data_IF_017591394621
#
_entry.id   IF_017591394621
#
_cell.length_a   1.000
_cell.length_b   1.000
_cell.length_c   1.000
_cell.angle_alpha   90.00
_cell.angle_beta   90.00
_cell.angle_gamma   90.00
#
_symmetry.space_group_name_H-M   'P 1'
#
loop_
_entity.id
_entity.type
_entity.pdbx_description
1 polymer ?
#
# COMPACT_ATOMS: atom_id res chain seq x y z
N UNK A 1 -29.06 -4.82 -33.52
CA UNK A 1 -30.43 -4.83 -32.57
C UNK A 1 -29.99 -5.05 -31.27
N UNK A 2 -30.60 -4.10 -30.43
CA UNK A 2 -30.12 -4.25 -28.99
C UNK A 2 -31.40 -5.32 -28.09
N UNK A 3 -30.45 -6.33 -27.99
CA UNK A 3 -31.02 -7.60 -27.24
C UNK A 3 -31.45 -6.95 -25.79
N UNK A 4 -32.66 -7.02 -25.50
CA UNK A 4 -33.36 -6.83 -24.72
C UNK A 4 -33.87 -8.05 -23.86
N UNK A 5 -33.44 -8.09 -22.49
CA UNK A 5 -33.78 -9.89 -21.33
C UNK A 5 -34.35 -8.84 -20.50
N UNK A 6 -35.02 -9.16 -20.11
CA UNK A 6 -36.32 -9.19 -19.08
C UNK A 6 -36.34 -10.05 -18.04
N UNK A 7 -35.34 -10.13 -16.51
CA UNK A 7 -35.92 -10.87 -15.65
C UNK A 7 -36.80 -10.84 -15.16
N UNK A 8 -37.95 -11.38 -15.75
CA UNK A 8 -39.38 -11.38 -14.96
C UNK A 8 -40.15 -12.44 -13.96
N UNK A 9 -38.86 -13.69 -13.94
CA UNK A 9 -39.08 -14.67 -13.01
C UNK A 9 -37.47 -14.81 -12.56
N UNK A 10 -37.21 -14.16 -11.25
CA UNK A 10 -35.50 -14.44 -10.68
C UNK A 10 -35.52 -16.34 -10.25
N UNK A 11 -34.94 -16.87 -11.43
CA UNK A 11 -34.48 -18.26 -10.85
C UNK A 11 -33.13 -17.51 -9.56
N UNK A 12 -33.65 -18.48 -8.34
CA UNK A 12 -33.20 -18.25 -7.25
C UNK A 12 -32.02 -19.28 -7.28
N UNK A 13 -31.04 -18.94 -6.44
CA UNK A 13 -30.20 -19.72 -6.07
C UNK A 13 -29.08 -20.58 -7.31
N UNK A 14 -29.27 -19.57 -8.64
CA UNK A 14 -28.60 -20.38 -9.74
C UNK A 14 -27.52 -19.31 -10.15
N UNK A 15 -26.58 -19.33 -10.83
CA UNK A 15 -25.91 -18.61 -11.64
C UNK A 15 -26.38 -18.30 -12.83
N UNK A 16 -26.60 -16.77 -13.47
CA UNK A 16 -27.57 -16.65 -14.39
C UNK A 16 -26.28 -15.59 -15.53
N UNK A 17 -25.89 -17.05 -16.87
CA UNK A 17 -24.81 -16.64 -17.85
C UNK A 17 -25.88 -15.52 -18.49
N UNK A 18 -25.28 -14.35 -18.90
CA UNK A 18 -25.49 -13.39 -19.91
C UNK A 18 -24.62 -13.21 -20.66
N UNK A 19 -24.86 -13.64 -21.86
CA UNK A 19 -24.65 -13.87 -23.30
C UNK A 19 -24.67 -12.55 -24.72
N UNK A 20 -24.08 -12.34 -25.61
CA UNK A 20 -24.19 -11.35 -26.58
C UNK A 20 -24.70 -9.64 -26.48
N UNK A 21 -24.23 -9.16 -25.46
CA UNK A 21 -24.09 -7.97 -24.86
C UNK A 21 -25.25 -6.99 -24.67
N UNK A 22 -25.68 -6.02 -24.49
CA UNK A 22 -26.88 -5.32 -24.66
C UNK A 22 -27.19 -4.59 -23.48
N UNK A 23 -28.61 -4.53 -22.83
CA UNK A 23 -29.13 -4.30 -21.55
C UNK A 23 -29.90 -5.14 -20.77
N UNK A 24 -29.44 -5.01 -19.57
CA UNK A 24 -30.23 -5.54 -18.71
C UNK A 24 -31.01 -4.90 -17.35
N UNK A 25 -32.44 -4.80 -17.51
CA UNK A 25 -33.36 -4.00 -16.64
C UNK A 25 -33.78 -4.60 -15.42
N UNK A 26 -33.55 -4.49 -14.24
CA UNK A 26 -34.26 -5.17 -13.09
C UNK A 26 -35.64 -4.08 -12.65
N UNK A 27 -36.39 -5.08 -12.82
CA UNK A 27 -37.52 -4.48 -12.22
C UNK A 27 -38.19 -4.66 -11.00
N UNK A 28 -37.01 -5.41 -10.27
CA UNK A 28 -37.51 -5.25 -8.68
C UNK A 28 -36.32 -5.80 -8.01
N UNK A 29 -35.95 -6.07 -7.15
CA UNK A 29 -34.92 -5.84 -5.85
C UNK A 29 -34.17 -7.04 -6.23
N UNK A 30 -33.55 -7.37 -6.83
CA UNK A 30 -33.20 -8.70 -7.38
C UNK A 30 -32.11 -9.54 -5.86
N UNK A 31 -32.61 -10.54 -5.44
CA UNK A 31 -31.87 -11.52 -4.71
C UNK A 31 -31.51 -12.98 -5.28
N UNK A 32 -30.49 -13.20 -5.76
CA UNK A 32 -30.07 -14.74 -6.40
C UNK A 32 -29.63 -15.61 -5.99
N UNK A 33 -29.22 -15.36 -4.30
CA UNK A 33 -29.16 -16.48 -3.14
C UNK A 33 -27.58 -16.60 -3.57
N UNK A 34 -27.82 -17.75 -3.28
CA UNK A 34 -26.49 -18.69 -3.37
C UNK A 34 -25.95 -18.51 -5.22
N UNK A 35 -26.50 -17.86 -5.81
CA UNK A 35 -26.37 -17.67 -7.24
C UNK A 35 -25.86 -16.18 -7.65
N UNK A 36 -25.16 -15.95 -8.62
CA UNK A 36 -24.42 -14.60 -9.15
C UNK A 36 -24.29 -14.23 -10.71
N UNK A 37 -23.96 -13.27 -11.10
CA UNK A 37 -23.88 -12.81 -12.43
C UNK A 37 -23.00 -13.41 -13.34
N UNK A 38 -22.58 -13.82 -14.69
CA UNK A 38 -21.61 -14.30 -15.11
C UNK A 38 -21.59 -13.63 -16.65
N UNK A 39 -21.30 -12.49 -17.10
CA UNK A 39 -20.67 -12.26 -18.14
C UNK A 39 -19.98 -13.14 -19.10
N UNK A 40 -20.39 -12.99 -20.38
CA UNK A 40 -19.16 -13.53 -21.24
C UNK A 40 -18.58 -12.66 -22.07
N UNK A 41 -17.39 -12.70 -22.78
CA UNK A 41 -16.72 -12.35 -23.04
C UNK A 41 -16.31 -11.20 -24.62
N UNK A 42 -15.80 -10.15 -24.78
CA UNK A 42 -15.48 -9.57 -25.58
C UNK A 42 -17.38 -8.89 -25.78
N UNK A 43 -18.04 -8.65 -24.86
CA UNK A 43 -19.07 -7.27 -24.66
C UNK A 43 -19.32 -6.38 -23.86
N UNK A 44 -20.23 -5.38 -24.25
CA UNK A 44 -20.62 -4.39 -23.61
C UNK A 44 -21.77 -4.60 -22.90
N UNK A 45 -22.49 -4.47 -21.55
CA UNK A 45 -23.62 -4.39 -20.66
C UNK A 45 -23.57 -3.01 -20.05
N UNK A 46 -25.27 -3.21 -20.13
CA UNK A 46 -25.61 -2.05 -19.11
C UNK A 46 -26.81 -2.38 -18.41
N UNK A 47 -26.51 -3.12 -17.41
CA UNK A 47 -27.16 -3.03 -15.93
C UNK A 47 -27.91 -1.89 -15.41
N UNK A 48 -29.60 -1.87 -15.15
CA UNK A 48 -29.51 -0.35 -15.21
C UNK A 48 -31.37 -0.93 -14.37
N UNK A 49 -31.50 -0.24 -13.27
CA UNK A 49 -32.88 -0.62 -12.17
C UNK A 49 -33.49 0.70 -11.14
N UNK A 50 -33.75 1.50 -11.43
CA UNK A 50 -33.84 2.64 -11.41
C UNK A 50 -34.74 2.27 -9.54
N UNK A 51 -33.78 2.75 -8.58
CA UNK A 51 -34.14 2.17 -7.09
C UNK A 51 -33.80 0.79 -6.84
N UNK A 52 -33.63 -0.04 -7.58
CA UNK A 52 -33.67 -1.52 -7.50
C UNK A 52 -31.91 -1.98 -6.63
N UNK A 53 -32.22 -2.67 -6.10
CA UNK A 53 -30.97 -3.45 -5.48
C UNK A 53 -30.74 -5.26 -6.23
N UNK A 54 -29.13 -5.20 -5.86
CA UNK A 54 -28.98 -6.45 -6.77
C UNK A 54 -28.15 -7.36 -5.20
N UNK A 55 -28.71 -8.32 -5.03
CA UNK A 55 -27.73 -8.94 -4.42
C UNK A 55 -27.40 -10.99 -4.49
N UNK A 56 -26.29 -11.29 -4.34
CA UNK A 56 -26.08 -12.55 -4.86
C UNK A 56 -24.98 -12.85 -4.14
N UNK A 57 -24.07 -14.10 -5.38
CA UNK A 57 -22.93 -14.75 -4.90
C UNK A 57 -21.96 -13.74 -5.74
N UNK A 58 -22.40 -12.79 -6.46
CA UNK A 58 -21.02 -11.91 -7.10
C UNK A 58 -21.37 -11.84 -8.62
N UNK A 59 -20.25 -11.15 -8.99
CA UNK A 59 -20.26 -10.66 -9.98
C UNK A 59 -19.13 -11.10 -10.60
N UNK A 60 -19.07 -12.07 -11.66
CA UNK A 60 -18.06 -12.61 -12.71
C UNK A 60 -17.94 -12.30 -14.14
N UNK A 61 -17.32 -11.43 -14.70
CA UNK A 61 -17.30 -10.62 -15.98
C UNK A 61 -15.79 -11.34 -16.85
N UNK A 62 -16.15 -11.81 -18.23
CA UNK A 62 -15.05 -12.78 -18.65
C UNK A 62 -14.54 -11.68 -19.85
N UNK A 63 -12.91 -11.81 -20.08
CA UNK A 63 -12.11 -10.60 -20.63
C UNK A 63 -12.68 -10.01 -21.59
N UNK A 64 -11.98 -8.86 -21.75
CA UNK A 64 -12.89 -7.89 -23.09
C UNK A 64 -14.07 -7.21 -22.93
N UNK A 65 -14.70 -8.02 -21.67
CA UNK A 65 -16.27 -7.71 -21.38
C UNK A 65 -15.71 -5.97 -20.49
N UNK A 66 -17.04 -5.44 -20.83
CA UNK A 66 -17.74 -4.02 -20.09
C UNK A 66 -18.84 -4.14 -19.15
N UNK A 67 -19.13 -4.09 -17.95
CA UNK A 67 -20.69 -4.19 -17.54
C UNK A 67 -20.72 -2.39 -16.93
N UNK A 68 -21.36 -1.75 -17.22
CA UNK A 68 -21.60 0.00 -16.97
C UNK A 68 -22.88 -0.88 -15.68
N UNK A 69 -22.56 -0.67 -14.29
CA UNK A 69 -23.54 -1.05 -13.33
C UNK A 69 -24.03 0.31 -12.96
N UNK A 70 -25.60 0.15 -13.08
CA UNK A 70 -26.51 1.14 -12.28
C UNK A 70 -27.33 1.09 -11.80
N UNK A 71 -27.21 -0.14 -10.98
CA UNK A 71 -28.37 -0.53 -9.82
C UNK A 71 -27.29 -0.58 -8.30
N UNK A 72 -28.38 -0.35 -7.23
CA UNK A 72 -28.03 -0.36 -5.71
C UNK A 72 -27.34 -1.97 -5.69
N UNK A 73 -26.39 -1.61 -4.39
CA UNK A 73 -26.08 -2.75 -3.36
C UNK A 73 -27.27 -2.92 -2.36
N UNK A 74 -27.17 -3.79 -1.52
CA UNK A 74 -27.96 -4.00 -0.20
C UNK A 74 -26.96 -3.66 0.93
N UNK A 75 -27.38 -3.05 1.57
CA UNK A 75 -26.33 -3.02 3.14
C UNK A 75 -26.37 -4.00 4.10
N UNK A 76 -24.90 -3.96 4.44
CA UNK A 76 -24.74 -5.51 4.89
C UNK A 76 -24.32 -6.27 4.13
N UNK A 77 -24.59 -6.12 2.85
CA UNK A 77 -23.93 -7.17 1.73
C UNK A 77 -22.52 -7.03 1.27
N UNK A 78 -21.58 -7.74 0.94
CA UNK A 78 -20.78 -7.66 -0.31
C UNK A 78 -20.82 -7.79 -1.65
N UNK A 79 -20.49 -7.06 -2.29
CA UNK A 79 -20.35 -7.23 -3.65
C UNK A 79 -19.41 -7.67 -4.10
N UNK A 80 -18.84 -9.35 -4.56
CA UNK A 80 -18.15 -9.85 -5.14
C UNK A 80 -17.75 -9.55 -6.39
N UNK A 81 -16.79 -9.22 -6.76
CA UNK A 81 -16.56 -9.02 -8.13
C UNK A 81 -14.97 -10.44 -8.60
N UNK A 82 -15.04 -10.58 -9.34
CA UNK A 82 -13.97 -11.85 -9.98
C UNK A 82 -14.26 -11.71 -11.80
N UNK A 83 -13.35 -12.41 -12.77
CA UNK A 83 -13.35 -12.61 -14.04
C UNK A 83 -12.26 -10.93 -14.18
N UNK A 84 -11.57 -11.16 -15.59
CA UNK A 84 -10.52 -10.49 -16.13
C UNK A 84 -11.16 -9.17 -16.69
N UNK A 85 -12.69 -8.79 -16.93
CA UNK A 85 -13.34 -7.54 -17.27
C UNK A 85 -13.50 -7.05 -16.85
N UNK A 86 -14.47 -5.78 -17.11
CA UNK A 86 -14.30 -4.80 -16.22
C UNK A 86 -15.55 -4.17 -15.60
N UNK A 87 -16.17 -4.08 -14.22
CA UNK A 87 -17.08 -3.52 -13.89
C UNK A 87 -17.19 -2.13 -13.59
N UNK A 88 -17.67 -1.11 -14.59
CA UNK A 88 -18.20 0.32 -14.22
C UNK A 88 -18.69 0.90 -13.46
N UNK A 89 -18.90 0.88 -12.13
CA UNK A 89 -19.73 1.55 -11.20
C UNK A 89 -20.50 2.86 -11.26
N UNK A 90 -21.79 3.00 -12.02
CA UNK A 90 -22.30 4.19 -12.23
C UNK A 90 -23.07 5.14 -11.27
N UNK A 91 -23.75 4.46 -10.17
CA UNK A 91 -24.12 5.02 -8.84
C UNK A 91 -23.26 4.62 -7.61
N UNK A 92 -23.90 5.22 -6.11
CA UNK A 92 -23.06 4.82 -5.43
C UNK A 92 -23.76 3.68 -4.87
N UNK A 93 -22.84 2.81 -4.50
CA UNK A 93 -23.74 1.30 -4.21
C UNK A 93 -24.17 1.15 -2.77
N UNK A 94 -23.69 1.70 -1.76
CA UNK A 94 -24.09 1.78 0.02
C UNK A 94 -24.24 0.87 0.48
N UNK A 95 -23.30 0.06 -0.12
CA UNK A 95 -22.63 -1.34 1.16
C UNK A 95 -21.28 -1.51 0.17
N UNK A 96 -19.86 -2.77 0.28
CA UNK A 96 -18.60 -3.04 0.44
C UNK A 96 -18.73 -3.67 -0.98
N UNK A 97 -17.27 -3.66 -1.27
CA UNK A 97 -16.82 -4.17 -2.32
C UNK A 97 -15.88 -5.27 -1.75
N UNK A 98 -15.85 -6.49 -2.48
CA UNK A 98 -14.41 -7.81 -2.91
C UNK A 98 -14.41 -8.05 -3.70
N UNK A 99 -12.89 -7.48 -4.17
CA UNK A 99 -12.69 -7.78 -5.82
C UNK A 99 -11.25 -8.33 -5.80
N UNK A 100 -11.17 -9.23 -6.77
CA UNK A 100 -10.00 -10.32 -7.28
C UNK A 100 -9.73 -10.49 -8.58
N UNK A 101 -9.96 -9.60 -9.01
CA UNK A 101 -9.23 -9.75 -10.54
C UNK A 101 -10.23 -8.61 -11.40
N UNK A 102 -9.59 -8.15 -12.67
CA UNK A 102 -9.73 -7.05 -13.54
C UNK A 102 -10.23 -5.93 -13.34
N UNK A 103 -10.92 -5.75 -14.00
CA UNK A 103 -11.04 -3.42 -13.37
C UNK A 103 -12.70 -3.64 -12.26
N UNK A 104 -12.23 -2.70 -11.53
CA UNK A 104 -13.70 -1.93 -11.06
C UNK A 104 -13.13 -0.09 -11.40
N UNK A 105 -14.06 0.21 -11.85
CA UNK A 105 -14.18 1.48 -12.22
C UNK A 105 -15.13 1.88 -11.37
N UNK A 106 -14.58 3.59 -10.35
CA UNK A 106 -15.44 4.50 -9.43
C UNK A 106 -15.88 5.17 -10.12
N UNK A 107 -17.10 5.42 -11.03
CA UNK A 107 -17.46 6.52 -11.99
C UNK A 107 -18.71 7.25 -11.02
N UNK A 108 -19.07 7.01 -9.62
CA UNK A 108 -19.83 7.48 -8.99
C UNK A 108 -18.89 8.19 -7.43
N UNK A 109 -19.55 9.00 -7.01
CA UNK A 109 -19.03 9.74 -5.41
C UNK A 109 -19.83 8.34 -4.99
N UNK A 110 -18.32 8.18 -3.86
CA UNK A 110 -18.57 7.42 -2.80
C UNK A 110 -19.23 6.14 -3.26
N UNK A 111 -18.26 5.65 -4.28
CA UNK A 111 -19.09 4.65 -5.15
C UNK A 111 -19.42 2.95 -4.33
N UNK A 112 -18.64 2.73 -3.35
CA UNK A 112 -18.90 2.05 -2.26
C UNK A 112 -18.40 2.44 -0.65
N UNK A 113 -19.31 1.95 0.45
CA UNK A 113 -18.74 2.37 1.31
C UNK A 113 -17.11 1.95 1.78
N UNK A 114 -16.77 0.64 1.68
CA UNK A 114 -15.57 0.37 1.54
C UNK A 114 -14.81 -0.59 0.65
N UNK A 115 -13.22 -0.67 0.01
CA UNK A 115 -13.02 -1.51 -0.82
C UNK A 115 -12.15 -3.03 -0.20
N UNK A 116 -12.05 -4.04 -0.65
CA UNK A 116 -11.47 -4.98 0.02
C UNK A 116 -10.93 -5.65 -1.19
N UNK A 117 -8.96 -5.53 -1.45
CA UNK A 117 -8.54 -5.87 -2.97
C UNK A 117 -7.48 -7.32 -2.26
N UNK A 118 -7.89 -8.62 -2.90
CA UNK A 118 -6.67 -9.09 -3.27
C UNK A 118 -6.54 -10.15 -4.30
N UNK A 119 -5.25 -11.19 -4.14
CA UNK A 119 -5.20 -11.53 -5.25
C UNK A 119 -4.29 -11.20 -6.06
N UNK A 120 -3.70 -10.17 -5.63
CA UNK A 120 -2.84 -9.34 -7.11
C UNK A 120 -3.24 -9.15 -8.56
N UNK A 121 -4.27 -9.67 -8.91
CA UNK A 121 -4.69 -9.18 -10.25
C UNK A 121 -5.68 -8.09 -10.69
N UNK A 122 -6.29 -7.40 -9.24
CA UNK A 122 -7.83 -7.20 -9.51
C UNK A 122 -7.01 -5.30 -9.67
N UNK A 123 -7.76 -4.05 -10.12
CA UNK A 123 -7.22 -3.15 -10.72
C UNK A 123 -8.44 -2.76 -9.75
N UNK A 124 -8.91 -1.02 -9.06
CA UNK A 124 -9.93 -0.08 -8.69
C UNK A 124 -9.30 0.90 -9.66
N UNK A 125 -10.01 1.58 -10.09
CA UNK A 125 -9.47 2.50 -11.31
C UNK A 125 -10.70 3.98 -10.19
N UNK A 126 -10.28 5.06 -10.19
CA UNK A 126 -11.05 6.47 -10.02
C UNK A 126 -11.81 7.14 -11.58
N UNK A 127 -12.80 7.11 -11.70
CA UNK A 127 -13.47 8.27 -12.53
C UNK A 127 -14.29 9.28 -11.92
N UNK A 128 -14.52 9.59 -10.88
CA UNK A 128 -15.53 10.08 -10.44
C UNK A 128 -14.65 11.24 -9.02
N UNK A 129 -15.26 12.27 -9.06
CA UNK A 129 -14.76 13.43 -8.01
C UNK A 129 -15.34 12.54 -6.54
N UNK A 130 -14.48 12.41 -5.42
CA UNK A 130 -14.63 12.19 -4.45
C UNK A 130 -15.19 10.45 -4.24
N UNK A 131 -14.88 9.92 -4.69
CA UNK A 131 -15.49 8.53 -4.97
C UNK A 131 -14.97 7.22 -4.53
N UNK A 132 -13.75 7.21 -3.68
CA UNK A 132 -13.49 7.01 -2.34
C UNK A 132 -14.59 7.51 -1.35
N UNK A 133 -14.69 6.93 -0.36
CA UNK A 133 -15.55 7.08 0.61
C UNK A 133 -14.93 8.18 1.76
N UNK A 134 -15.30 8.72 2.80
CA UNK A 134 -14.45 10.24 3.49
C UNK A 134 -14.71 9.83 4.72
N UNK A 135 -13.25 8.74 5.01
CA UNK A 135 -12.68 8.99 6.41
C UNK A 135 -11.79 7.69 6.87
N UNK A 136 -10.62 8.54 7.54
CA UNK A 136 -10.22 8.36 8.08
C UNK A 136 -9.02 6.87 7.37
N UNK A 137 -8.40 6.19 8.36
CA UNK A 137 -7.51 5.27 8.29
C UNK A 137 -7.94 4.33 7.40
N UNK A 138 -8.06 4.20 5.89
CA UNK A 138 -8.31 3.33 4.85
C UNK A 138 -9.55 3.63 4.07
N UNK A 139 -9.79 3.57 3.36
CA UNK A 139 -11.25 3.24 2.74
C UNK A 139 -11.02 1.98 2.05
N UNK A 140 -9.72 1.46 1.65
CA UNK A 140 -9.20 0.77 0.65
C UNK A 140 -8.32 -0.32 1.14
N UNK A 141 -8.70 -1.71 1.35
CA UNK A 141 -8.04 -2.17 2.00
C UNK A 141 -7.23 -3.48 1.43
N UNK A 142 -5.50 -3.73 1.12
CA UNK A 142 -5.19 -4.16 0.58
C UNK A 142 -4.48 -5.58 0.95
N UNK A 143 -5.07 -6.84 1.06
CA UNK A 143 -4.67 -8.11 1.53
C UNK A 143 -3.75 -9.21 0.91
N UNK A 144 -3.40 -10.21 1.23
CA UNK A 144 -2.38 -10.80 0.76
C UNK A 144 -2.31 -10.59 -0.83
N UNK A 145 -1.33 -10.12 -1.29
CA UNK A 145 -0.96 -9.72 -3.18
C UNK A 145 -1.49 -8.41 -3.57
N UNK A 146 -2.48 -7.65 -2.52
CA UNK A 146 -2.60 -6.40 -2.57
C UNK A 146 -3.64 -6.75 -4.64
N UNK A 147 -3.12 -5.83 -5.09
CA UNK A 147 -3.94 -5.33 -6.66
C UNK A 147 -3.13 -3.98 -7.02
N UNK A 148 -3.89 -3.23 -7.53
CA UNK A 148 -3.41 -1.85 -8.13
C UNK A 148 -4.79 -0.88 -7.52
N UNK A 149 -4.36 0.40 -7.27
CA UNK A 149 -5.07 1.44 -7.43
C UNK A 149 -4.71 2.53 -8.26
N UNK A 150 -5.59 2.76 -9.52
CA UNK A 150 -5.45 3.64 -10.21
C UNK A 150 -5.99 4.72 -10.01
N UNK A 151 -5.55 6.33 -9.62
CA UNK A 151 -5.33 7.49 -8.95
C UNK A 151 -6.11 8.21 -10.66
N UNK A 152 -5.86 7.69 -11.80
CA UNK A 152 -6.43 8.17 -12.92
C UNK A 152 -6.35 9.57 -13.48
N UNK A 153 -5.78 10.97 -12.64
CA UNK A 153 -5.97 12.00 -12.56
C UNK A 153 -6.19 12.35 -11.63
N UNK A 154 -6.86 11.89 -10.81
CA UNK A 154 -7.61 12.55 -9.27
C UNK A 154 -6.52 12.50 -8.36
N UNK A 155 -6.43 13.49 -7.46
CA UNK A 155 -6.02 13.93 -6.24
C UNK A 155 -6.45 12.83 -5.16
N UNK A 156 -5.60 12.08 -4.71
CA UNK A 156 -6.27 11.20 -3.09
C UNK A 156 -5.65 11.82 -1.98
N UNK A 157 -5.54 11.81 -1.00
CA UNK A 157 -5.54 11.86 0.70
C UNK A 157 -5.69 11.05 1.48
N UNK A 158 -4.64 10.26 1.90
CA UNK A 158 -4.60 9.43 3.00
C UNK A 158 -4.01 9.15 4.17
N UNK A 159 -5.28 9.19 5.40
CA UNK A 159 -3.94 9.28 6.09
C UNK A 159 -2.83 7.99 6.95
N UNK A 160 -3.16 6.70 6.37
CA UNK A 160 -2.33 5.51 6.22
C UNK A 160 -3.25 4.53 4.81
N UNK A 161 -2.91 4.05 3.87
CA UNK A 161 -2.92 2.93 2.85
C UNK A 161 -2.97 1.66 3.55
N UNK A 162 -4.02 0.90 4.02
CA UNK A 162 -4.33 -0.40 4.59
C UNK A 162 -3.48 -1.07 3.71
N UNK A 163 -2.27 -1.56 2.84
CA UNK A 163 -1.61 -2.18 2.55
C UNK A 163 -0.97 -3.40 3.18
N UNK A 164 -0.70 -4.15 3.38
CA UNK A 164 -0.54 -5.90 3.78
C UNK A 164 0.80 -6.25 3.07
N UNK A 165 1.09 -5.84 2.14
CA UNK A 165 2.38 -6.53 1.44
C UNK A 165 2.92 -5.43 0.52
N UNK A 166 3.85 -5.68 -0.54
CA UNK A 166 4.29 -5.12 -1.60
C UNK A 166 3.30 -5.70 -2.99
N UNK A 167 2.09 -6.92 -3.11
CA UNK A 167 1.48 -6.93 -4.15
C UNK A 167 0.90 -5.69 -4.63
N UNK A 168 0.86 -4.69 -3.36
CA UNK A 168 -0.25 -3.21 -3.46
C UNK A 168 0.93 -2.15 -4.76
N UNK A 169 0.15 -1.71 -5.64
CA UNK A 169 0.55 -0.66 -5.80
C UNK A 169 -0.61 0.57 -6.40
N UNK A 170 0.00 1.85 -5.62
CA UNK A 170 -0.79 2.69 -6.48
C UNK A 170 -0.34 3.32 -7.50
N UNK A 171 -0.83 3.68 -8.48
CA UNK A 171 -0.24 4.40 -9.70
C UNK A 171 -1.39 5.83 -10.21
N UNK A 172 -0.86 6.36 -11.73
CA UNK A 172 -1.59 6.91 -12.12
C UNK A 172 -1.27 6.70 -13.58
N UNK A 173 -2.19 6.33 -14.37
CA UNK A 173 -2.28 5.52 -15.45
C UNK A 173 -2.48 6.61 -16.63
N UNK A 174 -2.75 7.87 -15.73
CA UNK A 174 -3.43 9.38 -16.48
C UNK A 174 -2.72 10.29 -16.88
N UNK A 175 -2.58 10.88 -18.27
CA UNK A 175 -2.12 11.86 -18.68
C UNK A 175 -1.62 13.42 -17.76
N UNK A 176 -2.93 13.74 -16.86
CA UNK A 176 -2.84 14.36 -16.13
C UNK A 176 -2.16 13.94 -14.78
N UNK A 177 -1.06 14.69 -13.97
CA UNK A 177 -0.70 14.65 -12.78
C UNK A 177 -1.52 13.85 -11.45
N UNK A 178 -1.51 12.96 -10.78
CA UNK A 178 -2.10 12.74 -9.50
C UNK A 178 -1.20 12.95 -8.50
N UNK A 179 -1.66 13.70 -7.43
CA UNK A 179 -0.94 13.91 -6.00
C UNK A 179 -1.96 12.88 -5.34
N UNK A 180 -0.57 12.01 -4.42
CA UNK A 180 -0.81 10.95 -3.35
C UNK A 180 0.06 11.39 -1.97
N UNK A 181 -1.12 12.17 -1.38
CA UNK A 181 -0.98 12.69 -0.02
C UNK A 181 -1.39 11.82 1.20
N UNK A 182 0.06 11.58 1.69
CA UNK A 182 0.32 10.33 2.79
C UNK A 182 0.20 11.68 4.30
N UNK A 183 -0.67 11.36 5.51
CA UNK A 183 -0.90 12.15 6.25
C UNK A 183 -0.87 11.66 7.85
N UNK A 184 -0.34 10.41 7.89
CA UNK A 184 0.07 9.85 9.38
C UNK A 184 0.25 10.77 10.24
N UNK A 185 0.36 10.75 11.16
CA UNK A 185 0.71 11.49 12.48
C UNK A 185 1.81 11.00 13.13
N UNK A 186 1.51 9.68 13.23
CA UNK A 186 2.59 8.32 14.08
C UNK A 186 3.29 7.95 12.43
N UNK A 187 3.88 6.58 13.30
CA UNK A 187 4.85 5.87 12.66
C UNK A 187 3.99 5.39 12.03
N UNK A 188 4.45 5.07 10.57
CA UNK A 188 3.89 4.01 9.44
C UNK A 188 4.33 3.48 8.77
N UNK A 189 4.30 2.07 8.38
CA UNK A 189 5.29 2.04 7.46
C UNK A 189 3.93 0.91 6.01
N UNK A 190 4.38 2.06 4.83
CA UNK A 190 3.72 1.57 3.69
C UNK A 190 3.96 0.28 2.97
N UNK A 191 3.77 -0.69 2.43
CA UNK A 191 4.52 -2.04 2.12
C UNK A 191 4.19 -2.07 0.80
N UNK A 192 3.23 -1.43 0.55
CA UNK A 192 2.93 -1.45 -0.79
C UNK A 192 3.62 -0.31 -1.55
N UNK A 193 3.91 -0.39 -3.19
CA UNK A 193 4.05 0.44 -4.78
C UNK A 193 3.85 1.67 -4.63
N UNK A 194 4.39 2.72 -5.12
CA UNK A 194 3.62 3.54 -5.55
C UNK A 194 4.87 3.89 -6.99
N UNK A 195 3.69 4.11 -8.14
CA UNK A 195 4.56 4.06 -9.63
C UNK A 195 3.58 5.23 -10.54
N UNK A 196 3.83 5.46 -11.53
CA UNK A 196 3.81 6.12 -12.80
C UNK A 196 3.24 7.79 -13.01
N UNK A 197 2.31 8.39 -13.07
CA UNK A 197 2.43 9.63 -13.13
C UNK A 197 1.58 10.57 -11.36
N UNK A 198 2.85 10.23 -10.63
CA UNK A 198 1.88 10.30 -9.20
C UNK A 198 3.41 11.46 -8.57
N UNK A 199 3.05 12.05 -8.06
CA UNK A 199 4.06 13.28 -6.91
C UNK A 199 3.35 12.98 -5.66
N UNK A 200 4.27 12.63 -4.90
CA UNK A 200 3.78 12.31 -3.45
C UNK A 200 4.31 13.46 -2.30
N UNK A 201 3.34 13.65 -1.40
CA UNK A 201 3.10 14.38 -0.52
C UNK A 201 2.77 14.05 0.79
N UNK A 202 4.20 13.99 1.83
CA UNK A 202 4.02 14.08 3.28
C UNK A 202 3.95 14.86 4.22
N UNK A 203 3.14 15.72 4.01
CA UNK A 203 3.16 17.55 4.59
C UNK A 203 2.13 17.64 6.12
N UNK A 204 2.77 17.84 7.25
CA UNK A 204 2.52 18.17 8.45
C UNK A 204 2.00 19.74 8.96
N UNK A 205 0.82 20.29 8.43
CA UNK A 205 0.49 21.48 9.28
C UNK A 205 0.49 21.53 10.51
N UNK A 206 1.67 21.94 11.20
CA UNK A 206 1.70 22.48 12.82
C UNK A 206 2.57 23.21 12.95
N UNK A 207 2.09 24.29 13.82
CA UNK A 207 3.30 24.83 14.42
C UNK A 207 4.69 25.08 15.17
N UNK A 208 4.66 23.25 15.09
CA UNK A 208 5.92 22.47 15.88
C UNK A 208 6.70 22.29 14.59
N UNK A 209 7.52 23.16 14.56
CA UNK A 209 8.42 22.71 12.59
C UNK A 209 8.90 21.30 12.63
N UNK A 210 8.82 20.22 13.62
CA UNK A 210 9.64 18.95 13.71
C UNK A 210 8.88 18.02 14.47
N UNK A 211 7.90 17.27 14.00
CA UNK A 211 7.67 16.28 15.27
C UNK A 211 8.14 14.81 14.62
N UNK A 212 9.37 14.27 15.62
CA UNK A 212 9.87 13.23 15.80
C UNK A 212 9.15 11.65 15.87
N UNK A 213 7.79 12.39 15.72
CA UNK A 213 6.66 11.01 15.96
C UNK A 213 6.31 10.44 14.39
N UNK A 214 6.22 10.95 13.73
CA UNK A 214 5.28 11.60 12.47
C UNK A 214 6.42 10.90 11.37
N UNK A 215 6.80 9.59 11.07
CA UNK A 215 7.52 8.98 10.29
C UNK A 215 6.70 8.18 9.50
N UNK A 216 6.82 8.70 7.93
CA UNK A 216 6.50 7.69 6.93
C UNK A 216 7.55 7.25 6.23
N UNK A 217 7.31 5.67 6.51
CA UNK A 217 8.40 4.34 6.19
C UNK A 217 7.64 3.92 5.22
N UNK A 218 8.47 4.24 3.79
CA UNK A 218 8.33 3.01 2.51
C UNK A 218 9.37 1.78 2.69
N UNK A 219 8.54 0.62 3.06
CA UNK A 219 9.27 -0.46 2.45
C UNK A 219 8.97 -1.92 1.47
N UNK A 220 8.47 -0.84 0.56
CA UNK A 220 7.52 -1.13 -0.53
C UNK A 220 8.52 0.00 -1.55
N UNK A 221 8.55 -0.74 -2.92
CA UNK A 221 9.11 0.44 -3.85
C UNK A 221 8.18 1.93 -4.67
N UNK A 222 9.02 2.83 -4.85
CA UNK A 222 8.78 4.08 -5.37
C UNK A 222 9.33 4.45 -7.08
N UNK A 223 8.65 4.31 -7.94
CA UNK A 223 8.94 4.36 -8.91
C UNK A 223 8.18 5.44 -10.03
N UNK A 224 8.48 6.41 -9.52
CA UNK A 224 8.11 7.96 -10.07
C UNK A 224 8.46 8.81 -10.92
N UNK A 225 8.48 9.57 -11.70
CA UNK A 225 9.17 10.66 -12.36
C UNK A 225 8.81 12.07 -12.39
N UNK A 226 8.03 12.33 -11.00
CA UNK A 226 7.46 13.59 -10.16
C UNK A 226 8.34 13.89 -9.33
N UNK A 227 7.41 14.37 -8.41
CA UNK A 227 8.16 15.09 -6.81
C UNK A 227 7.83 14.23 -5.79
N UNK A 228 8.27 14.14 -4.33
CA UNK A 228 8.21 13.78 -3.50
C UNK A 228 8.23 15.37 -2.65
N UNK A 229 7.51 15.67 -1.85
CA UNK A 229 7.54 16.77 -0.43
C UNK A 229 7.29 16.24 0.57
N UNK A 230 8.02 16.75 1.24
CA UNK A 230 8.16 16.29 2.76
C UNK A 230 8.29 17.82 3.83
N UNK A 231 7.29 17.83 4.43
CA UNK A 231 7.67 19.14 5.50
C UNK A 231 6.87 18.69 7.01
N UNK A 232 7.23 18.88 7.97
CA UNK A 232 7.66 19.00 9.40
C UNK A 232 7.34 17.46 9.29
N UNK A 233 7.84 16.75 9.20
CA UNK A 233 7.70 15.14 9.38
C UNK A 233 9.26 14.26 9.05
N UNK A 234 9.13 13.22 8.76
CA UNK A 234 10.23 12.13 9.07
C UNK A 234 9.69 11.29 7.71
N UNK A 235 10.55 10.97 6.77
CA UNK A 235 10.74 10.11 5.80
C UNK A 235 11.87 9.00 5.99
N UNK A 236 11.30 7.90 6.09
CA UNK A 236 11.91 6.38 5.72
C UNK A 236 12.10 5.69 4.41
N UNK A 237 13.38 5.11 4.26
CA UNK A 237 13.42 4.60 2.82
C UNK A 237 14.32 3.64 3.36
N UNK A 238 13.77 2.59 2.91
CA UNK A 238 14.30 1.18 3.47
C UNK A 238 13.77 0.12 2.53
N UNK A 239 14.87 -1.26 2.46
CA UNK A 239 14.44 -2.74 2.22
C UNK A 239 13.27 -2.90 3.08
N UNK A 240 12.32 -4.81 2.95
CA UNK A 240 11.54 -5.00 3.29
C UNK A 240 12.42 -6.26 4.43
N UNK A 241 11.99 -6.12 5.48
CA UNK A 241 12.20 -7.85 6.18
C UNK A 241 11.76 -8.76 5.71
N UNK A 242 12.40 -10.02 4.95
CA UNK A 242 11.24 -10.95 3.86
C UNK A 242 10.38 -11.34 5.62
N UNK A 243 9.16 -11.62 4.82
CA UNK A 243 8.20 -12.46 6.28
C UNK A 243 8.15 -13.64 6.35
N UNK A 244 8.54 -14.31 7.35
CA UNK A 244 8.23 -15.79 7.87
C UNK A 244 6.86 -15.98 8.25
N UNK A 245 6.50 -17.62 8.27
CA UNK A 245 5.17 -17.73 9.18
C UNK A 245 5.48 -17.75 10.83
N UNK A 246 4.88 -17.82 11.57
CA UNK A 246 4.47 -18.33 12.84
C UNK A 246 3.68 -18.95 13.54
N UNK A 247 3.62 -19.31 14.74
CA UNK A 247 3.35 -20.55 15.31
C UNK A 247 1.99 -20.39 15.71
N UNK A 248 1.53 -18.97 16.53
CA UNK A 248 0.33 -18.36 17.30
C UNK A 248 0.73 -16.60 17.04
N UNK A 249 -0.24 -16.20 16.66
CA UNK A 249 -0.86 -14.93 17.59
C UNK A 249 -1.37 -14.95 18.21
N UNK A 250 -1.08 -13.68 18.84
CA UNK A 250 -1.20 -13.28 20.35
C UNK A 250 -0.78 -13.75 21.89
N UNK A 251 -0.67 -13.55 22.75
CA UNK A 251 -0.07 -13.51 23.94
C UNK A 251 -0.38 -14.83 24.27
N UNK A 252 -0.22 -15.76 25.02
CA UNK A 252 -0.90 -17.00 26.10
C UNK A 252 -1.11 -16.10 27.20
N UNK A 253 -2.23 -14.92 27.48
CA UNK A 253 -2.22 -14.16 28.67
C UNK A 253 -3.73 -15.01 29.31
N UNK A 254 -2.98 -16.06 29.86
CA UNK A 254 -3.78 -16.86 30.55
C UNK A 254 -3.44 -16.55 32.40
N UNK A 255 -5.09 -16.55 33.01
CA UNK A 255 -4.72 -15.70 34.41
C UNK A 255 -4.45 -16.72 35.51
N UNK A 256 -4.35 -18.36 35.44
CA UNK A 256 -4.46 -19.18 36.05
C UNK A 256 -3.54 -20.26 35.68
N UNK A 257 -2.36 -20.17 35.65
CA UNK A 257 -1.60 -21.16 35.16
C UNK A 257 -2.13 -22.56 35.13
N UNK A 258 -2.34 -23.20 35.76
CA UNK A 258 -2.32 -24.87 36.15
C UNK A 258 -4.12 -24.79 35.06
N UNK A 259 -4.75 -24.34 34.49
CA UNK A 259 -5.33 -24.33 33.64
C UNK A 259 -5.54 -24.02 32.22
N UNK A 260 -3.69 -23.85 32.18
CA UNK A 260 -3.42 -22.85 30.40
C UNK A 260 -3.10 -23.97 29.40
N UNK A 261 -3.27 -23.48 28.51
CA UNK A 261 -2.38 -24.68 27.52
C UNK A 261 -1.93 -24.04 27.50
N UNK A 262 -0.86 -25.56 27.23
CA UNK A 262 0.41 -25.15 27.46
C UNK A 262 0.89 -24.36 25.67
N UNK A 263 2.14 -23.68 26.48
CA UNK A 263 3.03 -22.36 25.10
C UNK A 263 3.90 -23.32 24.43
N UNK A 264 3.35 -23.76 23.47
CA UNK A 264 3.86 -24.84 22.23
C UNK A 264 4.89 -24.21 21.61
N UNK A 265 4.62 -22.63 21.18
CA UNK A 265 5.65 -21.84 20.41
C UNK A 265 6.87 -21.44 21.82
N UNK A 266 6.52 -21.63 22.46
CA UNK A 266 7.77 -21.10 23.69
C UNK A 266 8.56 -22.72 23.54
N UNK A 267 7.62 -23.73 23.73
CA UNK A 267 7.95 -25.59 23.70
C UNK A 267 9.54 -25.78 22.00
N UNK A 268 8.54 -25.25 21.78
CA UNK A 268 9.42 -25.79 20.19
C UNK A 268 10.46 -24.78 20.36
N UNK A 269 10.57 -22.87 20.68
CA UNK A 269 11.58 -22.23 20.64
C UNK A 269 12.49 -22.77 21.55
N UNK A 270 12.23 -23.42 22.87
CA UNK A 270 13.50 -24.05 23.57
C UNK A 270 14.11 -25.13 23.34
N UNK A 271 13.22 -26.33 22.26
CA UNK A 271 13.86 -27.51 21.68
C UNK A 271 14.82 -26.92 20.53
N UNK A 272 14.86 -25.94 19.79
CA UNK A 272 15.47 -25.25 18.88
C UNK A 272 16.33 -24.52 19.39
N UNK A 273 16.69 -24.21 20.75
CA UNK A 273 17.33 -23.03 21.54
C UNK A 273 18.97 -23.27 21.40
N UNK A 274 19.30 -24.81 21.46
CA UNK A 274 20.85 -25.07 21.19
C UNK A 274 21.24 -24.79 19.91
N UNK A 275 20.54 -25.01 18.86
CA UNK A 275 21.42 -24.79 17.95
C UNK A 275 21.12 -23.68 16.79
N UNK A 276 20.00 -22.84 17.38
CA UNK A 276 20.04 -21.65 17.22
C UNK A 276 21.01 -20.43 17.76
N UNK A 277 21.21 -20.79 19.72
CA UNK A 277 22.04 -20.30 19.71
C UNK A 277 23.87 -20.66 19.42
N UNK A 278 24.15 -21.98 18.46
CA UNK A 278 25.31 -22.45 18.05
C UNK A 278 25.57 -21.48 16.63
N UNK A 279 24.06 -21.06 16.21
CA UNK A 279 24.72 -20.11 14.64
C UNK A 279 23.88 -18.55 15.25
N UNK A 280 23.02 -18.53 15.89
CA UNK A 280 22.85 -16.72 15.88
C UNK A 280 21.65 -16.89 15.27
N UNK A 281 20.91 -17.73 14.92
CA UNK A 281 19.66 -17.84 14.63
C UNK A 281 18.12 -18.02 15.15
N UNK A 282 18.22 -17.33 16.78
CA UNK A 282 17.16 -17.37 17.46
C UNK A 282 15.88 -16.55 16.58
N UNK A 283 16.19 -15.49 15.77
CA UNK A 283 15.22 -15.11 15.33
C UNK A 283 13.93 -16.20 14.17
N UNK A 284 15.20 -17.26 13.91
CA UNK A 284 14.03 -18.42 12.73
C UNK A 284 12.81 -19.13 14.34
N UNK A 285 13.23 -18.90 15.92
CA UNK A 285 12.12 -19.60 16.22
C UNK A 285 11.11 -18.87 17.53
N UNK A 286 11.79 -17.27 16.99
CA UNK A 286 11.11 -16.75 17.78
C UNK A 286 9.70 -15.91 18.08
N UNK A 287 8.85 -16.83 17.81
CA UNK A 287 7.27 -16.03 16.88
C UNK A 287 7.02 -15.00 16.30
N UNK A 288 7.99 -14.69 15.82
CA UNK A 288 7.98 -12.97 15.33
C UNK A 288 7.92 -13.44 13.67
N UNK A 289 7.17 -12.47 12.54
CA UNK A 289 6.97 -12.30 11.92
C UNK A 289 8.23 -11.84 10.53
N UNK A 290 9.06 -11.15 11.48
CA UNK A 290 10.30 -10.71 10.64
C UNK A 290 11.33 -10.59 12.24
N UNK A 291 12.38 -9.92 11.96
CA UNK A 291 13.14 -9.79 13.04
C UNK A 291 14.84 -9.29 12.60
N UNK A 292 15.26 -7.59 13.30
CA UNK A 292 16.09 -6.97 12.68
C UNK A 292 17.45 -7.63 12.45
N UNK A 293 17.67 -8.94 13.10
CA UNK A 293 19.12 -10.08 13.21
C UNK A 293 18.47 -10.25 11.90
N UNK A 294 17.73 -11.06 11.60
CA UNK A 294 17.55 -11.47 10.21
C UNK A 294 18.71 -11.64 8.94
N UNK A 295 19.15 -12.48 8.07
CA UNK A 295 20.17 -11.82 6.61
C UNK A 295 19.22 -11.32 5.42
N UNK A 296 17.88 -12.44 5.80
CA UNK A 296 17.11 -11.92 4.12
C UNK A 296 16.29 -10.83 4.21
N UNK A 297 16.79 -9.82 3.54
CA UNK A 297 15.67 -8.72 3.66
C UNK A 297 15.87 -8.36 2.23
N UNK A 298 14.78 -8.14 1.61
CA UNK A 298 14.26 -7.83 -0.08
C UNK A 298 14.30 -6.08 -0.34
N UNK A 299 15.62 -5.96 -1.04
CA UNK A 299 16.20 -5.07 -1.96
C UNK A 299 14.50 -4.03 -2.71
N UNK A 300 14.48 -2.82 -2.09
CA UNK A 300 13.64 -1.73 -2.33
C UNK A 300 14.13 -0.86 -3.58
N UNK A 301 13.55 -0.01 -4.19
CA UNK A 301 13.75 0.96 -5.59
C UNK A 301 13.52 2.22 -5.01
N UNK A 302 13.79 3.26 -5.63
CA UNK A 302 13.27 4.49 -4.95
C UNK A 302 13.63 5.43 -5.73
N UNK A 303 12.66 5.76 -7.30
CA UNK A 303 13.25 6.38 -7.95
C UNK A 303 12.23 7.82 -7.81
N UNK A 304 12.68 8.61 -8.31
CA UNK A 304 11.96 10.13 -8.07
C UNK A 304 12.62 11.10 -8.76
N UNK A 305 11.87 12.23 -9.10
CA UNK A 305 12.69 13.63 -9.85
C UNK A 305 13.67 14.29 -8.85
N UNK A 306 12.44 14.36 -7.95
CA UNK A 306 13.00 15.76 -6.82
C UNK A 306 12.46 14.92 -5.83
N UNK A 307 12.99 14.89 -4.36
CA UNK A 307 13.05 14.95 -3.03
C UNK A 307 12.95 16.26 -2.25
N UNK A 308 11.82 16.99 -2.08
CA UNK A 308 11.94 18.06 -1.46
C UNK A 308 11.73 18.26 -0.06
N UNK A 309 12.74 18.71 0.86
CA UNK A 309 12.52 18.56 2.43
C UNK A 309 12.94 19.71 3.13
N UNK A 310 11.29 19.83 3.67
CA UNK A 310 11.20 21.31 4.63
C UNK A 310 11.18 20.96 6.32
N UNK A 311 12.35 21.31 7.26
CA UNK A 311 12.16 20.74 8.47
C UNK A 311 12.26 19.24 8.62
N UNK A 312 12.38 18.76 7.64
CA UNK A 312 12.30 17.35 8.30
C UNK A 312 13.31 16.30 8.02
N UNK A 313 12.79 15.05 8.50
CA UNK A 313 14.36 13.93 8.29
C UNK A 313 14.32 13.31 7.33
N UNK A 314 15.16 13.06 6.23
CA UNK A 314 14.93 11.63 5.52
C UNK A 314 16.23 10.57 5.98
N UNK A 315 15.81 9.11 6.25
CA UNK A 315 16.57 8.42 6.53
C UNK A 315 16.64 7.12 5.68
N UNK A 316 17.86 6.86 4.56
CA UNK A 316 17.77 5.52 4.04
C UNK A 316 18.59 4.21 4.47
N UNK A 317 17.71 3.77 4.86
CA UNK A 317 17.94 2.53 5.62
C UNK A 317 18.59 1.49 4.93
N UNK A 318 18.80 0.44 5.80
CA UNK A 318 19.20 -0.79 4.93
C UNK A 318 18.90 -1.29 3.89
N UNK A 319 19.43 -2.24 2.60
CA UNK A 319 18.43 -2.54 1.56
C UNK A 319 17.70 -1.64 0.56
N UNK A 320 18.12 0.06 0.73
CA UNK A 320 17.82 0.68 -0.36
C UNK A 320 18.22 1.25 -1.20
N UNK A 321 17.61 0.99 -2.55
CA UNK A 321 18.12 1.73 -3.33
C UNK A 321 17.60 3.14 -3.85
N UNK A 322 18.35 4.19 -3.89
CA UNK A 322 17.65 5.36 -4.41
C UNK A 322 18.04 6.10 -5.04
N UNK A 323 17.52 6.21 -6.13
CA UNK A 323 18.23 7.45 -7.41
C UNK A 323 16.50 8.90 -7.30
N UNK A 324 17.74 9.91 -7.42
CA UNK A 324 16.62 11.11 -7.85
C UNK A 324 17.65 12.44 -7.18
N UNK A 325 17.16 13.80 -7.20
CA UNK A 325 17.47 14.75 -7.00
C UNK A 325 16.94 15.05 -5.44
N UNK A 326 17.90 15.18 -4.25
CA UNK A 326 17.79 15.99 -3.21
C UNK A 326 17.51 17.37 -3.17
N UNK A 327 16.67 18.23 -2.36
CA UNK A 327 16.88 19.19 -2.49
C UNK A 327 16.01 19.42 -0.67
N UNK A 328 17.10 20.10 0.07
CA UNK A 328 16.64 20.26 1.30
C UNK A 328 16.87 21.84 2.17
N UNK A 329 15.64 21.62 2.90
CA UNK A 329 16.04 23.59 3.71
C UNK A 329 15.71 22.78 5.40
N UNK A 330 16.99 23.31 5.80
CA UNK A 330 16.33 23.26 7.57
C UNK A 330 16.50 22.10 7.97
N UNK A 331 16.61 20.89 7.66
CA UNK A 331 16.30 19.08 7.67
C UNK A 331 17.74 18.30 7.90
N UNK A 332 17.68 17.22 7.83
CA UNK A 332 18.71 16.42 8.40
C UNK A 332 18.36 15.31 7.11
N UNK A 333 19.36 14.47 6.33
CA UNK A 333 19.54 13.79 6.00
C UNK A 333 20.27 12.33 6.64
N UNK A 334 19.61 11.29 6.97
CA UNK A 334 21.30 10.06 7.32
C UNK A 334 20.98 9.14 6.23
N UNK A 335 22.09 8.74 5.19
CA UNK A 335 22.21 7.91 3.97
C UNK A 335 22.95 6.67 4.73
N UNK A 336 22.24 5.60 5.02
CA UNK A 336 22.73 4.69 6.06
C UNK A 336 22.19 4.16 6.88
N UNK A 337 20.80 4.45 7.18
CA UNK A 337 20.26 4.52 8.77
C UNK A 337 20.71 3.30 8.96
N UNK A 338 21.32 3.37 10.84
CA UNK A 338 21.44 1.83 11.10
C UNK A 338 19.77 1.17 11.78
N UNK A 339 18.79 2.55 11.89
CA UNK A 339 17.83 1.92 12.32
C UNK A 339 17.23 1.56 11.25
N UNK A 340 16.76 0.66 11.51
CA UNK A 340 15.57 -0.05 10.44
C UNK A 340 14.10 -0.06 11.28
N UNK A 341 12.70 -0.21 10.31
CA UNK A 341 11.72 -0.87 11.04
C UNK A 341 11.44 -2.17 10.55
N UNK A 342 10.46 -2.72 10.74
CA UNK A 342 9.79 -3.86 10.88
C UNK A 342 8.21 -4.12 11.60
N UNK A 343 7.46 -4.21 10.68
CA UNK A 343 6.32 -4.51 11.22
C UNK A 343 5.58 -6.06 11.52
N UNK A 344 5.35 -5.97 12.81
CA UNK A 344 4.92 -7.73 13.14
C UNK A 344 3.93 -7.64 12.59
N UNK A 345 3.08 -7.11 12.60
CA UNK A 345 2.06 -7.57 11.32
C UNK A 345 1.91 -7.80 9.90
N UNK A 346 2.99 -7.43 9.55
CA UNK A 346 3.51 -7.72 8.07
C UNK A 346 2.72 -9.01 7.47
N UNK A 347 2.51 -9.02 6.59
CA UNK A 347 1.44 -10.29 5.34
C UNK A 347 0.49 -10.53 5.87
N UNK A 348 -0.27 -9.52 7.26
CA UNK A 348 -1.83 -9.75 7.84
C UNK A 348 -1.87 -8.80 8.54
N UNK A 349 -1.92 -7.57 7.97
CA UNK A 349 -2.38 -6.09 8.33
C UNK A 349 -4.22 -5.82 8.66
N UNK A 350 -4.57 -7.06 7.64
CA UNK A 350 -6.35 -6.70 7.11
C UNK A 350 -6.93 -7.34 8.36
N UNK A 351 -7.62 -7.04 8.91
CA UNK A 351 -8.47 -7.52 9.73
C UNK A 351 -9.73 -8.03 10.10
N UNK A 352 -10.89 -8.47 10.74
CA UNK A 352 -12.79 -8.56 10.55
C UNK A 352 -12.29 -9.54 9.31
N UNK A 353 -13.73 -8.83 8.52
CA UNK A 353 -14.24 -8.97 7.47
C UNK A 353 -13.54 -8.44 6.18
N UNK A 354 -12.56 -8.19 6.26
CA UNK A 354 -11.58 -7.50 5.45
C UNK A 354 -11.41 -5.87 5.34
N UNK A 355 -12.01 -5.08 6.18
CA UNK A 355 -12.62 -3.99 6.80
C UNK A 355 -11.60 -3.49 7.98
N UNK A 356 -11.03 -3.63 8.47
CA UNK A 356 -9.49 -3.69 9.39
C UNK A 356 -8.17 -3.82 9.32
N UNK A 357 -7.45 -2.18 9.37
CA UNK A 357 -6.31 -2.28 10.04
C UNK A 357 -5.29 -2.73 11.27
N UNK A 358 -4.21 -3.11 11.01
CA UNK A 358 -3.33 -3.28 12.08
C UNK A 358 -2.30 -2.94 11.70
N UNK A 359 -1.74 -2.70 12.56
CA UNK A 359 0.17 -3.08 12.20
C UNK A 359 0.91 -2.25 13.37
N UNK A 360 1.92 -2.80 13.14
CA UNK A 360 2.70 -2.80 15.04
C UNK A 360 4.50 -2.29 14.63
N UNK A 361 4.36 -1.49 14.40
CA UNK A 361 5.91 -1.04 14.09
C UNK A 361 6.94 -1.16 15.19
N UNK A 362 7.75 -1.56 15.11
CA UNK A 362 9.17 -1.65 16.23
C UNK A 362 10.44 -0.95 15.31
N UNK A 363 11.35 -0.88 16.28
CA UNK A 363 12.51 0.30 15.42
C UNK A 363 13.49 -0.70 16.19
N UNK A 364 14.99 -0.65 15.26
CA UNK A 364 16.06 -1.15 16.17
C UNK A 364 17.52 -1.51 15.00
N UNK A 365 18.24 -1.74 15.77
CA UNK A 365 20.03 -1.41 15.21
C UNK A 365 19.75 -2.64 13.89
N UNK A 366 19.98 -2.16 12.70
CA UNK A 366 19.72 -3.29 11.43
C UNK A 366 20.42 -2.68 10.50
N UNK A 367 22.14 -2.43 10.80
CA UNK A 367 23.11 -1.90 9.45
C UNK A 367 22.52 -2.95 8.27
N UNK A 368 22.45 -2.47 7.41
CA UNK A 368 22.89 -3.11 5.87
C UNK A 368 23.51 -2.05 4.50
N UNK A 369 23.86 -2.97 3.93
CA UNK A 369 24.27 -2.00 2.37
C UNK A 369 22.59 -1.11 1.93
N UNK A 370 23.26 0.07 1.65
CA UNK A 370 22.29 0.82 1.22
C UNK A 370 23.02 1.39 0.10
N UNK A 371 21.96 2.22 -0.96
CA UNK A 371 22.48 2.92 -2.37
C UNK A 371 22.12 4.71 -2.11
N UNK A 372 22.36 5.52 -2.53
CA UNK A 372 21.76 6.64 -2.97
C UNK A 372 22.72 7.15 -4.44
N UNK A 373 22.08 7.50 -5.22
CA UNK A 373 22.69 7.78 -6.67
C UNK A 373 21.89 9.41 -6.96
N UNK A 374 22.75 10.27 -7.29
CA UNK A 374 21.83 11.81 -7.82
C UNK A 374 22.60 12.90 -7.93
N UNK A 375 21.89 13.53 -7.29
CA UNK A 375 22.17 14.80 -6.73
C UNK A 375 21.91 15.50 -5.68
N UNK A 376 22.52 16.63 -4.65
CA UNK A 376 22.04 17.13 -3.38
C UNK A 376 22.26 18.58 -3.37
N UNK A 377 21.22 19.26 -2.86
CA UNK A 377 21.36 20.80 -2.27
C UNK A 377 20.80 20.91 -0.93
N UNK A 378 21.49 21.35 -0.27
CA UNK A 378 21.29 21.24 1.29
C UNK A 378 21.30 22.86 1.72
N UNK A 379 20.35 23.24 2.12
CA UNK A 379 20.68 24.50 3.03
C UNK A 379 19.96 24.26 4.56
N UNK A 380 21.09 25.19 5.43
CA UNK A 380 21.17 24.95 6.84
C UNK A 380 20.80 23.39 7.75
N UNK A 381 21.04 22.62 6.81
CA UNK A 381 20.71 21.03 7.41
C UNK A 381 21.81 20.40 7.69
N UNK A 382 21.88 18.97 7.80
CA UNK A 382 22.96 18.05 8.32
C UNK A 382 22.72 16.57 7.17
N UNK A 383 23.75 16.69 7.02
CA UNK A 383 23.82 15.10 6.57
C UNK A 383 24.88 14.24 7.04
N UNK A 384 24.54 13.01 7.01
CA UNK A 384 25.09 11.80 8.12
C UNK A 384 25.16 10.67 6.85
N UNK A 385 26.28 10.02 6.47
CA UNK A 385 26.43 9.04 5.83
C UNK A 385 27.07 8.03 6.68
N UNK A 386 26.31 7.05 6.72
CA UNK A 386 26.57 6.24 7.96
C UNK A 386 27.18 4.65 7.13
N UNK A 387 27.89 3.38 8.01
CA UNK A 387 28.13 2.47 7.41
C UNK A 387 27.74 1.63 6.42
N UNK A 388 28.46 1.11 5.21
CA UNK A 388 27.68 0.54 4.79
C UNK A 388 27.33 0.96 3.28
N UNK A 389 26.75 2.59 3.63
CA UNK A 389 26.55 2.98 2.75
C UNK A 389 27.23 3.52 1.73
N UNK A 390 26.09 3.64 0.36
CA UNK A 390 27.33 3.71 -1.18
C UNK A 390 26.81 4.73 -1.60
N UNK A 391 27.27 6.15 -1.75
CA UNK A 391 27.05 7.19 -2.09
C UNK A 391 27.65 7.94 -3.24
N UNK A 392 26.95 8.04 -4.83
CA UNK A 392 27.29 8.44 -5.75
C UNK A 392 26.62 9.86 -5.87
N UNK A 393 27.35 10.71 -5.98
CA UNK A 393 27.15 12.32 -6.50
C UNK A 393 27.12 12.15 -8.07
N UNK A 394 26.20 12.07 -8.84
CA UNK A 394 26.55 11.94 -10.21
C UNK A 394 25.46 13.20 -11.00
N UNK A 395 25.02 13.92 -10.01
CA UNK A 395 25.07 15.21 -10.34
C UNK A 395 25.94 16.57 -9.08
N UNK A 396 25.36 17.90 -9.35
CA UNK A 396 25.48 18.53 -8.63
C UNK A 396 25.05 18.51 -7.11
N UNK A 397 26.53 18.67 -6.05
CA UNK A 397 26.57 18.70 -4.79
C UNK A 397 26.45 20.20 -3.96
N UNK A 398 25.54 20.29 -3.67
CA UNK A 398 25.45 22.00 -3.12
C UNK A 398 25.24 22.21 -1.63
N UNK A 399 26.09 22.61 -0.74
CA UNK A 399 25.86 22.47 0.22
C UNK A 399 26.39 24.03 1.04
N UNK A 400 25.55 24.27 1.78
CA UNK A 400 25.43 25.82 1.88
C UNK A 400 24.85 25.41 3.94
N UNK A 401 25.58 26.11 4.60
CA UNK A 401 25.93 25.90 5.87
C UNK A 401 24.94 25.09 6.67
N UNK A 402 25.40 23.53 5.79
CA UNK A 402 25.32 22.45 5.93
C UNK A 402 26.70 21.49 6.45
N UNK A 403 26.40 20.70 7.67
CA UNK A 403 27.17 19.60 7.79
C UNK A 403 27.45 18.27 6.91
N UNK A 404 28.88 18.01 6.66
CA UNK A 404 28.17 16.28 6.54
C UNK A 404 29.34 16.16 6.97
N UNK A 405 28.64 14.69 7.54
CA UNK A 405 29.77 13.90 7.85
C UNK A 405 29.42 12.58 7.31
N UNK A 406 30.47 11.85 7.23
CA UNK A 406 31.10 10.66 6.66
C UNK A 406 31.44 9.76 7.23
N UNK A 407 30.84 8.54 8.08
CA UNK A 407 31.18 7.70 9.53
C UNK A 407 31.97 6.43 8.27
N UNK A 408 33.13 5.82 9.44
CA UNK A 408 34.09 4.77 9.29
C UNK A 408 32.86 3.69 8.27
N UNK A 409 33.31 3.45 6.88
CA UNK A 409 32.32 2.23 6.24
C UNK A 409 31.72 2.94 5.50
N UNK A 410 31.44 3.88 5.31
CA UNK A 410 30.82 4.91 4.17
C UNK A 410 31.68 5.09 2.62
N UNK A 411 31.08 4.51 1.91
CA UNK A 411 31.63 4.97 0.44
C UNK A 411 31.20 6.17 0.03
N UNK A 412 31.62 7.40 -0.33
CA UNK A 412 31.40 8.31 -0.81
C UNK A 412 31.97 8.85 -2.33
N UNK A 413 31.28 8.81 -3.65
CA UNK A 413 32.22 9.09 -4.89
C UNK A 413 31.40 10.48 -5.31
N UNK A 414 32.02 11.80 -5.70
CA UNK A 414 31.62 12.71 -6.01
C UNK A 414 31.93 13.23 -7.69
N UNK A 415 30.91 12.75 -8.63
CA UNK A 415 31.69 13.08 -9.98
C UNK A 415 30.94 14.89 -10.82
N UNK A 416 30.39 15.19 -10.12
CA UNK A 416 29.68 16.49 -10.52
C UNK A 416 30.37 17.41 -9.78
N UNK A 417 29.98 19.00 -10.52
CA UNK A 417 30.53 19.75 -10.16
C UNK A 417 30.17 20.47 -8.68
N UNK A 418 30.84 20.45 -7.72
CA UNK A 418 30.51 20.63 -6.23
C UNK A 418 30.90 21.61 -5.50
N UNK A 419 30.07 22.81 -5.09
CA UNK A 419 30.19 23.64 -4.24
C UNK A 419 29.88 23.89 -2.76
N UNK A 420 30.61 24.17 -1.84
CA UNK A 420 30.53 23.91 -0.78
C UNK A 420 30.71 25.25 0.06
N UNK A 421 30.17 25.81 0.74
CA UNK A 421 29.88 27.15 1.05
C UNK A 421 29.50 27.24 2.57
#
# INVERSE_FOLDING_TARGET
MVKKQELSSIIKDKDLSVSGGGELTLKQDTDLGIGGLIFDKNQTYKVSGKDKSYKGAGIDIDNNTTVEWNVKGVAGDNLHKIGSGTLDVKTAQGNNLKTGNGTVILSAEKAFNKIYMAGGKGTVKINAKDALSESGNGEIYFTRNGGTLDLNGYDQSFQKIAATDAGTTVTNSNVKQSTLSLTNTDAYMYHGNVSGNISINHIINTTQKHNNNTNLIFDGSVDIKNDISVRNAQLTLQGHATEHAIFKEGSNNCLIPLLCQKDYSAAIRDQESTVNKRYNTEYKSNNQVASFSQPDWESRKFNFRKLNLENATLSIGRDANVKGHIEAKNSQIVLGNKTAYIDMFSGRNITGEGFGFRQQVHSGDSAGESSFNGSLSAQNSKITVGDKSTVTMTGALSLINTDLIINKGATVTAQGKNVCR
#
